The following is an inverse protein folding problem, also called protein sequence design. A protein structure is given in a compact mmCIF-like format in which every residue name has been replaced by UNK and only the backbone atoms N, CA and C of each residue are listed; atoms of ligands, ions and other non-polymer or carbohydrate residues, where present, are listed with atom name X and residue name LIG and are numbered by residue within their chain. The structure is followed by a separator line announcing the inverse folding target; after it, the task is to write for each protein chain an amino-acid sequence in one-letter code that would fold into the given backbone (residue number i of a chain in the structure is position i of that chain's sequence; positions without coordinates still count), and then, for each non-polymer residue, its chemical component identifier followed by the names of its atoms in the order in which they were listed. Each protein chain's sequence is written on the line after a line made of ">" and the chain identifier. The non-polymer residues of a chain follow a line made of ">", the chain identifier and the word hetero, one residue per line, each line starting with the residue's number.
data_IF_406903494214
#
_entry.id   IF_406903494214
#
_cell.length_a   1.000
_cell.length_b   1.000
_cell.length_c   1.000
_cell.angle_alpha   90.00
_cell.angle_beta   90.00
_cell.angle_gamma   90.00
#
_symmetry.space_group_name_H-M   'P 1'
#
loop_
_entity.id
_entity.type
_entity.pdbx_description
1 polymer ?
#
# COMPACT_ATOMS: atom_id res chain seq x y z
N UNK A 1 42.45 62.95 -2.26
CA UNK A 1 41.91 61.81 -3.50
C UNK A 1 42.87 60.91 -3.32
N UNK A 2 42.03 59.73 -2.49
CA UNK A 2 42.63 58.48 -1.82
C UNK A 2 42.10 57.34 -2.62
N UNK A 3 42.36 56.50 -3.52
CA UNK A 3 41.71 55.36 -3.87
C UNK A 3 42.23 54.27 -3.31
N UNK A 4 40.80 53.78 -2.52
CA UNK A 4 40.57 52.26 -2.00
C UNK A 4 40.49 51.07 -3.19
N UNK A 5 41.40 50.11 -2.77
CA UNK A 5 40.86 49.12 -3.88
C UNK A 5 39.78 48.02 -3.26
N UNK A 6 38.82 47.71 -3.85
CA UNK A 6 38.04 46.74 -4.15
C UNK A 6 38.89 45.16 -3.61
N UNK A 7 39.03 44.51 -2.89
CA UNK A 7 39.39 42.95 -2.79
C UNK A 7 38.27 41.91 -3.02
N UNK A 8 37.82 41.45 -4.00
CA UNK A 8 36.56 40.57 -4.16
C UNK A 8 37.10 39.54 -3.84
N UNK A 9 36.38 38.49 -2.46
CA UNK A 9 36.85 37.23 -2.26
C UNK A 9 35.97 36.29 -2.60
N UNK A 10 36.43 35.43 -3.71
CA UNK A 10 35.76 34.59 -4.47
C UNK A 10 35.66 32.85 -3.60
N UNK A 11 34.02 32.86 -2.71
CA UNK A 11 34.10 31.51 -2.31
C UNK A 11 33.62 30.56 -3.33
N UNK A 12 34.86 29.13 -2.73
CA UNK A 12 34.38 28.01 -3.32
C UNK A 12 33.56 27.31 -3.03
N UNK A 13 32.46 27.20 -3.26
CA UNK A 13 31.21 26.39 -2.73
C UNK A 13 31.61 24.88 -3.02
N UNK A 14 31.96 24.02 -1.77
CA UNK A 14 31.77 22.37 -1.75
C UNK A 14 30.86 21.94 -2.29
N UNK A 15 30.04 21.61 -3.29
CA UNK A 15 29.02 20.77 -3.22
C UNK A 15 29.29 19.48 -2.60
N UNK A 16 28.87 18.91 -1.55
CA UNK A 16 28.71 17.43 -0.82
C UNK A 16 27.41 17.01 -1.69
N UNK A 17 27.93 16.11 -2.77
CA UNK A 17 26.63 15.78 -3.38
C UNK A 17 25.64 14.61 -2.29
N UNK A 18 24.63 14.81 -2.39
CA UNK A 18 24.10 13.77 -1.32
C UNK A 18 24.35 12.11 -1.71
N UNK A 19 24.74 11.91 -0.82
CA UNK A 19 25.09 10.02 -0.99
C UNK A 19 23.62 10.01 -1.12
N UNK A 20 23.02 9.05 -1.97
CA UNK A 20 21.58 8.36 -1.95
C UNK A 20 21.78 7.70 -0.49
N UNK A 21 20.88 7.50 0.49
CA UNK A 21 20.06 7.22 1.27
C UNK A 21 19.84 5.93 0.83
N UNK A 22 20.44 4.52 1.39
CA UNK A 22 20.07 3.43 1.69
C UNK A 22 18.89 3.02 1.89
N UNK A 23 17.82 3.22 0.78
CA UNK A 23 16.78 3.34 0.63
C UNK A 23 16.71 1.05 1.37
N UNK A 24 16.50 1.25 2.21
CA UNK A 24 16.17 -0.28 2.26
C UNK A 24 15.36 -1.36 1.67
N UNK A 25 15.55 -2.63 1.75
CA UNK A 25 14.77 -3.62 0.44
C UNK A 25 13.34 -3.26 0.79
N UNK A 26 12.87 -3.43 -0.38
CA UNK A 26 11.16 -3.29 -0.27
C UNK A 26 10.69 -4.40 0.56
N UNK A 27 9.54 -3.76 1.04
CA UNK A 27 8.65 -4.76 1.73
C UNK A 27 7.44 -5.91 0.53
N UNK A 28 7.77 -6.78 0.91
CA UNK A 28 7.75 -8.24 0.02
C UNK A 28 5.66 -8.25 0.73
N UNK A 29 4.66 -7.94 -0.50
CA UNK A 29 3.78 -7.70 -0.26
C UNK A 29 3.43 -9.44 -0.39
N UNK A 30 2.83 -10.27 0.12
CA UNK A 30 2.15 -11.46 -0.03
C UNK A 30 1.14 -11.64 -0.33
N UNK A 31 0.20 -12.51 -1.32
CA UNK A 31 -0.67 -13.35 -1.77
C UNK A 31 -1.08 -14.51 -1.45
N UNK A 32 -2.16 -15.40 -1.19
CA UNK A 32 -2.94 -16.71 -1.17
C UNK A 32 -4.14 -16.72 -1.24
N UNK A 33 -4.98 -17.43 -1.71
CA UNK A 33 -6.32 -18.18 -2.50
C UNK A 33 -6.52 -19.21 -1.58
N UNK A 34 -7.66 -18.56 -0.66
CA UNK A 34 -8.56 -19.70 0.32
C UNK A 34 -9.71 -19.58 -0.08
N UNK A 35 -10.83 -20.81 0.18
CA UNK A 35 -11.78 -21.28 -0.51
C UNK A 35 -13.15 -20.26 -0.46
N UNK A 36 -13.41 -19.12 0.32
CA UNK A 36 -14.21 -18.25 0.36
C UNK A 36 -13.38 -16.71 0.48
N UNK A 37 -12.57 -16.63 0.39
CA UNK A 37 -11.54 -15.33 0.25
C UNK A 37 -9.93 -15.11 0.04
N UNK A 38 -9.59 -14.35 -0.40
CA UNK A 38 -8.33 -14.41 -1.03
C UNK A 38 -7.74 -13.12 0.02
N UNK A 39 -6.46 -13.96 0.25
CA UNK A 39 -5.61 -13.10 1.16
C UNK A 39 -4.54 -12.69 0.79
N UNK A 40 -4.22 -10.81 1.10
CA UNK A 40 -3.52 -10.12 1.23
C UNK A 40 -2.32 -10.21 2.55
N UNK A 41 -1.30 -10.07 2.62
CA UNK A 41 -0.31 -9.79 3.55
C UNK A 41 0.96 -8.74 3.50
N UNK A 42 0.29 -7.93 4.40
CA UNK A 42 1.83 -7.03 4.45
C UNK A 42 2.79 -7.02 5.87
N UNK A 43 3.69 -7.48 5.84
CA UNK A 43 4.68 -7.66 6.77
C UNK A 43 4.84 -6.59 7.69
N UNK A 44 5.01 -6.03 8.74
CA UNK A 44 5.74 -5.21 9.46
C UNK A 44 5.19 -4.02 8.74
N UNK A 45 3.92 -3.98 8.77
CA UNK A 45 3.07 -2.90 8.10
C UNK A 45 3.03 -1.59 9.14
N UNK A 46 3.40 -0.34 8.96
CA UNK A 46 2.98 0.69 9.97
C UNK A 46 1.87 0.76 10.70
N UNK A 47 1.95 1.18 12.14
CA UNK A 47 1.23 1.06 13.46
C UNK A 47 -0.33 2.31 12.44
N UNK A 48 -0.30 3.26 11.96
CA UNK A 48 -1.76 3.54 11.70
C UNK A 48 -1.52 3.48 10.20
N UNK A 49 -3.10 3.09 9.65
CA UNK A 49 -3.40 2.41 8.17
C UNK A 49 -4.76 3.04 7.82
N UNK A 50 -5.61 3.45 7.26
CA UNK A 50 -7.15 3.43 6.64
C UNK A 50 -6.88 2.63 5.26
N UNK A 51 -8.26 2.51 5.35
CA UNK A 51 -8.66 0.71 3.95
C UNK A 51 -10.15 1.88 3.48
N UNK A 52 -9.81 1.64 2.61
CA UNK A 52 -11.22 1.80 1.33
C UNK A 52 -11.51 1.58 0.49
N UNK A 53 -12.70 1.05 0.18
CA UNK A 53 -13.35 0.82 -1.18
C UNK A 53 -14.51 0.68 -1.32
N UNK A 54 -14.26 1.71 -3.19
CA UNK A 54 -14.90 2.05 -3.69
C UNK A 54 -15.29 1.47 -4.94
N UNK A 55 -16.33 0.79 -5.23
CA UNK A 55 -16.63 -0.25 -6.40
C UNK A 55 -16.02 -1.50 -6.27
N UNK A 56 -14.95 -1.11 -7.20
CA UNK A 56 -13.69 -2.69 -7.28
C UNK A 56 -12.66 -1.88 -7.26
N UNK A 57 -12.34 -0.69 -6.60
CA UNK A 57 -10.99 -0.52 -6.20
C UNK A 57 -11.25 0.14 -4.53
N UNK A 58 -9.68 -1.47 -3.98
CA UNK A 58 -9.28 -0.92 -2.52
C UNK A 58 -8.34 -0.06 -2.25
N UNK A 59 -8.48 0.91 -1.57
CA UNK A 59 -7.14 1.51 -1.26
C UNK A 59 -6.90 1.50 0.28
N UNK A 60 -5.31 1.34 0.35
CA UNK A 60 -5.00 1.10 2.05
C UNK A 60 -4.06 2.21 1.69
N UNK A 61 -3.83 3.24 2.45
CA UNK A 61 -3.17 4.12 3.05
C UNK A 61 -2.42 4.08 4.10
N UNK A 62 -0.79 4.57 4.36
CA UNK A 62 -0.09 4.41 5.28
C UNK A 62 -0.17 5.71 5.64
N UNK A 63 -0.39 6.78 6.10
CA UNK A 63 0.03 8.00 6.47
C UNK A 63 1.53 7.62 6.96
N UNK A 64 2.43 8.82 6.87
CA UNK A 64 3.77 9.60 7.52
C UNK A 64 4.72 7.89 7.20
N UNK A 65 4.02 7.24 6.65
CA UNK A 65 5.00 6.12 6.40
C UNK A 65 5.83 5.75 4.64
N UNK A 66 6.71 5.85 4.48
CA UNK A 66 7.28 5.54 3.20
C UNK A 66 7.56 4.46 3.77
N UNK A 67 7.06 3.00 3.18
CA UNK A 67 7.05 1.70 2.56
C UNK A 67 7.92 1.43 1.42
N UNK A 68 8.52 1.08 1.04
CA UNK A 68 8.84 0.54 -0.47
C UNK A 68 8.31 -0.31 -0.93
N UNK A 69 6.78 -0.79 -0.86
CA UNK A 69 5.86 -2.27 -1.06
C UNK A 69 6.60 -2.84 -2.53
N UNK A 70 6.90 -3.89 -2.62
CA UNK A 70 6.84 -5.23 -3.72
C UNK A 70 5.50 -5.68 -4.14
N UNK A 71 4.77 -4.98 -4.84
CA UNK A 71 3.08 -5.77 -5.10
C UNK A 71 3.66 -7.09 -5.92
N UNK A 72 4.73 -6.81 -6.95
CA UNK A 72 5.19 -8.17 -7.81
C UNK A 72 4.50 -9.78 -7.52
N UNK A 73 4.36 -10.03 -6.25
CA UNK A 73 3.72 -10.65 -5.93
C UNK A 73 2.60 -11.35 -5.60
N UNK A 74 1.90 -10.31 -5.77
CA UNK A 74 0.47 -10.38 -5.67
C UNK A 74 -0.44 -11.09 -7.06
N UNK A 75 0.05 -10.50 -8.15
CA UNK A 75 -0.62 -10.78 -9.65
C UNK A 75 0.02 -12.28 -10.33
N UNK A 76 1.56 -12.40 -9.80
CA UNK A 76 2.06 -13.65 -10.04
C UNK A 76 0.64 -14.64 -9.92
N UNK A 77 1.03 -15.65 -10.48
CA UNK A 77 0.02 -16.86 -10.39
C UNK A 77 -1.23 -16.93 -10.13
N UNK A 78 -1.79 -15.94 -10.49
CA UNK A 78 -3.70 -16.06 -10.22
C UNK A 78 -3.51 -16.59 -8.50
N UNK A 79 -2.52 -16.01 -7.51
CA UNK A 79 -2.49 -16.10 -5.87
C UNK A 79 -3.35 -15.61 -5.32
N UNK A 80 -4.22 -14.62 -5.65
CA UNK A 80 -5.49 -14.09 -5.43
C UNK A 80 -5.90 -13.54 -6.13
N UNK A 81 -7.23 -14.50 -6.50
CA UNK A 81 -8.23 -14.76 -7.84
C UNK A 81 -8.68 -13.28 -7.66
N UNK A 82 -9.45 -13.15 -6.76
CA UNK A 82 -10.15 -11.80 -6.28
C UNK A 82 -9.65 -10.74 -6.82
N UNK A 83 -7.92 -10.68 -6.65
CA UNK A 83 -7.37 -9.35 -7.51
C UNK A 83 -7.09 -9.63 -8.48
N UNK A 84 -7.17 -8.32 -9.17
CA UNK A 84 -7.57 -8.49 -10.75
C UNK A 84 -5.72 -7.68 -10.99
N UNK A 85 -5.68 -6.41 -10.49
CA UNK A 85 -4.54 -5.88 -10.46
C UNK A 85 -3.73 -5.79 -9.08
N UNK A 86 -2.58 -4.87 -8.49
CA UNK A 86 -1.99 -4.41 -7.20
C UNK A 86 -0.87 -3.22 -7.82
N UNK A 87 -0.95 -2.03 -7.44
CA UNK A 87 0.21 -1.43 -7.39
C UNK A 87 0.34 -0.32 -6.01
N UNK A 88 1.31 -0.02 -6.15
CA UNK A 88 1.90 0.82 -4.81
C UNK A 88 2.52 1.79 -5.38
N UNK A 89 1.86 3.01 -4.81
CA UNK A 89 2.21 4.12 -5.15
C UNK A 89 2.81 5.81 -3.88
N UNK A 90 4.20 5.76 -4.24
CA UNK A 90 4.39 6.98 -2.70
C UNK A 90 3.92 8.34 -3.23
N UNK A 91 2.90 8.92 -1.84
CA UNK A 91 2.55 10.02 -1.92
C UNK A 91 3.56 11.03 -1.09
N UNK A 92 2.71 12.74 -1.18
CA UNK A 92 3.25 13.16 -0.45
C UNK A 92 3.61 13.01 1.10
N UNK A 93 2.59 12.29 1.48
CA UNK A 93 1.89 12.09 2.92
C UNK A 93 2.39 10.75 3.52
N UNK A 94 3.12 9.76 2.96
CA UNK A 94 3.12 8.27 2.69
C UNK A 94 2.93 7.56 1.69
N UNK A 95 3.04 6.19 1.77
CA UNK A 95 2.61 5.64 0.66
C UNK A 95 0.76 4.96 0.42
N UNK A 96 0.50 4.84 -0.76
CA UNK A 96 -0.58 4.43 -0.65
C UNK A 96 0.00 2.58 -1.65
N UNK A 97 -1.52 1.76 -1.41
CA UNK A 97 -1.44 0.53 -1.79
C UNK A 97 -3.21 0.51 -2.67
N UNK A 98 -2.96 0.08 -3.64
CA UNK A 98 -3.98 0.25 -4.80
C UNK A 98 -4.54 -1.08 -5.24
N UNK A 99 -5.47 -2.06 -4.82
CA UNK A 99 -6.04 -2.95 -5.35
C UNK A 99 -7.12 -2.97 -6.19
N UNK A 100 -6.97 -3.59 -7.29
CA UNK A 100 -8.47 -3.52 -8.49
C UNK A 100 -9.34 -5.05 -8.35
N UNK A 101 -9.87 -5.30 -7.79
CA UNK A 101 -10.24 -6.55 -7.78
C UNK A 101 -11.55 -6.86 -9.32
N UNK A 102 -11.44 -7.83 -9.04
CA UNK A 102 -11.85 -8.73 -10.53
C UNK A 102 -13.53 -9.29 -10.14
N UNK A 103 -14.06 -8.63 -9.02
CA UNK A 103 -15.40 -8.96 -8.53
C UNK A 103 -16.09 -7.71 -7.77
N UNK A 104 -17.16 -7.51 -7.33
CA UNK A 104 -17.72 -7.17 -6.73
C UNK A 104 -17.64 -7.45 -5.22
N UNK A 105 -16.28 -7.55 -5.04
CA UNK A 105 -16.22 -8.20 -3.50
C UNK A 105 -16.13 -7.53 -2.59
N UNK A 106 -15.86 -7.69 -1.21
CA UNK A 106 -15.94 -7.00 -0.05
C UNK A 106 -14.55 -7.18 0.52
N UNK A 107 -13.96 -6.30 1.14
CA UNK A 107 -12.47 -6.02 1.38
C UNK A 107 -12.59 -6.05 2.95
N UNK A 108 -11.91 -6.58 3.91
CA UNK A 108 -12.00 -6.56 5.43
C UNK A 108 -10.00 -6.53 5.85
N UNK A 109 -10.23 -5.95 6.54
CA UNK A 109 -8.21 -5.48 7.26
C UNK A 109 -8.33 -5.72 8.90
N UNK A 110 -7.40 -6.39 9.20
CA UNK A 110 -6.98 -6.50 10.65
C UNK A 110 -5.28 -6.51 10.56
N UNK A 111 -4.83 -6.19 11.88
CA UNK A 111 -3.64 -5.99 12.36
C UNK A 111 -3.77 -7.82 13.05
N UNK A 112 -2.65 -8.43 12.65
CA UNK A 112 -1.85 -9.68 13.19
C UNK A 112 -1.03 -9.26 14.30
N UNK A 113 -0.81 -10.39 15.39
CA UNK A 113 -0.09 -10.12 16.40
C UNK A 113 1.81 -10.37 15.64
N UNK A 114 1.83 -10.49 15.14
CA UNK A 114 3.52 -10.28 14.20
C UNK A 114 3.05 -8.70 13.53
N UNK A 115 2.52 -7.91 13.56
CA UNK A 115 2.65 -6.52 13.06
C UNK A 115 2.52 -6.71 11.82
N UNK A 116 1.44 -7.97 11.57
CA UNK A 116 1.31 -8.07 9.76
C UNK A 116 0.25 -7.18 9.40
N UNK A 117 -0.56 -5.65 8.52
CA UNK A 117 -1.68 -6.04 8.06
C UNK A 117 -2.57 -6.85 6.99
N UNK A 118 -3.14 -7.95 7.38
CA UNK A 118 -3.67 -8.83 6.50
C UNK A 118 -5.19 -8.05 6.13
N UNK A 119 -5.36 -8.30 5.25
CA UNK A 119 -6.18 -7.81 4.11
C UNK A 119 -7.06 -9.06 3.63
N UNK A 120 -8.31 -9.28 3.72
CA UNK A 120 -8.65 -10.52 3.20
C UNK A 120 -10.17 -10.29 2.69
N UNK A 121 -10.23 -10.40 0.88
CA UNK A 121 -10.99 -10.24 0.23
C UNK A 121 -12.09 -11.50 -0.29
N UNK A 122 -13.04 -11.22 0.50
CA UNK A 122 -14.45 -11.79 0.26
C UNK A 122 -15.03 -11.33 -0.97
N UNK A 123 -15.66 -12.73 -1.58
CA UNK A 123 -17.08 -12.70 -2.16
C UNK A 123 -17.95 -11.96 -1.38
N UNK A 124 -18.43 -11.07 -2.40
CA UNK A 124 -20.00 -10.07 -1.59
C UNK A 124 -20.95 -11.50 -1.41
N UNK A 125 -20.86 -11.37 -0.13
CA UNK A 125 -21.89 -12.40 0.05
C UNK A 125 -23.28 -11.99 -0.52
N UNK A 126 -23.73 -12.80 -1.84
CA UNK A 126 -25.03 -12.61 -2.31
C UNK A 126 -25.68 -12.90 -1.23
N UNK A 127 -26.60 -11.17 -0.87
CA UNK A 127 -27.53 -10.86 0.24
C UNK A 127 -28.20 -12.28 0.26
N UNK A 128 -28.45 -13.36 1.14
CA UNK A 128 -29.14 -13.95 1.67
C UNK A 128 -29.82 -13.93 1.60
N UNK A 129 -31.12 -13.93 0.51
CA UNK A 129 -32.34 -13.92 0.30
C UNK A 129 -32.72 -14.78 1.19
N UNK A 130 -32.85 -14.52 2.40
CA UNK A 130 -33.40 -15.07 3.76
C UNK A 130 -34.57 -15.33 2.99
N UNK A 131 -35.50 -16.32 2.07
CA UNK A 131 -36.96 -16.58 1.74
C UNK A 131 -37.16 -17.06 3.09
N UNK A 132 -37.57 -15.73 3.95
CA UNK A 132 -38.88 -15.72 5.12
C UNK A 132 -39.77 -16.77 4.80
N UNK A 133 -39.86 -17.41 4.97
CA UNK A 133 -41.41 -18.31 5.27
C UNK A 133 -42.12 -17.90 5.85
N UNK A 134 -43.10 -17.24 4.43
CA UNK A 134 -44.37 -16.81 5.51
C UNK A 134 -45.05 -17.36 6.38
N UNK A 135 -45.09 -16.84 7.63
CA UNK A 135 -45.71 -17.82 8.74
C UNK A 135 -47.30 -17.78 8.16
N UNK A 136 -47.63 -19.38 8.29
CA UNK A 136 -49.43 -19.27 7.91
C UNK A 136 -50.00 -19.28 9.03
#
# INVERSE_FOLDING_TARGET
>A
MIIAPLITLAAMANATDPTPADAGAPLMVRAGEHGGYSRIVIPNAPETWEIQTEGRTVTVVFPNAAQRLDVTGVGKTRKAHRVLNASSNPTADGDELIFTLNCDCEARAERSDHKSLIIDIFDKQAELVVKQKPVS
#
